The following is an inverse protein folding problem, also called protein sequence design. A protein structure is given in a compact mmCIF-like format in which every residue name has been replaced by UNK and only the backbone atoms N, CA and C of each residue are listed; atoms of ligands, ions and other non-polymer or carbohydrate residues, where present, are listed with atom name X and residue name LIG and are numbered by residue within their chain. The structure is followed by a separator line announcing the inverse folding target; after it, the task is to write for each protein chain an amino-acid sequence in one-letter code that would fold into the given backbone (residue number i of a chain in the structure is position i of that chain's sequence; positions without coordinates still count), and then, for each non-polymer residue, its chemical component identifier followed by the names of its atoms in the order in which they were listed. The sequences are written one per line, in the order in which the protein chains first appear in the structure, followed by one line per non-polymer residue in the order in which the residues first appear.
data_IF_333636426639
#
_entry.id   IF_333636426639
#
_cell.length_a   1.000
_cell.length_b   1.000
_cell.length_c   1.000
_cell.angle_alpha   90.00
_cell.angle_beta   90.00
_cell.angle_gamma   90.00
#
_symmetry.space_group_name_H-M   'P 1'
#
loop_
_entity.id
_entity.type
_entity.pdbx_description
1 polymer ?
#
# COMPACT_ATOMS: atom_id res chain seq x y z
N UNK A 1 -25.66 -22.00 9.16
CA UNK A 1 -25.10 -21.84 10.28
C UNK A 1 -26.05 -21.12 11.56
N UNK A 2 -26.64 -22.02 12.59
CA UNK A 2 -28.03 -21.65 13.22
C UNK A 2 -27.30 -20.77 14.20
N UNK A 3 -28.29 -19.42 14.42
CA UNK A 3 -27.87 -18.75 15.07
C UNK A 3 -28.43 -19.29 16.66
N UNK A 4 -27.82 -18.95 17.49
CA UNK A 4 -27.24 -19.72 18.77
C UNK A 4 -28.01 -18.53 20.04
N UNK A 5 -29.51 -18.46 19.96
CA UNK A 5 -30.07 -18.28 21.12
C UNK A 5 -29.51 -18.54 22.35
N UNK A 6 -28.99 -17.55 23.50
CA UNK A 6 -28.21 -17.54 24.61
C UNK A 6 -28.54 -16.39 24.85
N UNK A 7 -29.97 -16.27 25.52
CA UNK A 7 -30.28 -15.00 25.94
C UNK A 7 -31.68 -15.64 27.33
N UNK A 8 -32.07 -16.69 27.43
CA UNK A 8 -33.28 -16.60 28.10
C UNK A 8 -32.44 -17.41 29.60
N UNK A 9 -31.73 -17.27 29.63
CA UNK A 9 -31.83 -18.15 31.16
C UNK A 9 -30.46 -17.88 32.50
N UNK A 10 -30.30 -16.25 32.52
CA UNK A 10 -29.89 -15.46 33.17
C UNK A 10 -30.79 -14.52 34.15
N UNK A 11 -32.18 -14.74 33.59
CA UNK A 11 -33.16 -14.00 33.90
C UNK A 11 -34.23 -14.43 34.97
N UNK A 12 -33.95 -16.52 34.84
CA UNK A 12 -35.02 -16.97 35.38
C UNK A 12 -34.28 -16.99 36.92
N UNK A 13 -32.99 -17.48 37.46
CA UNK A 13 -32.37 -17.39 38.57
C UNK A 13 -32.16 -16.34 39.32
N UNK A 14 -32.34 -14.59 38.97
CA UNK A 14 -32.62 -13.94 39.30
C UNK A 14 -34.24 -13.92 40.34
N UNK A 15 -35.27 -14.30 39.95
CA UNK A 15 -36.57 -14.21 40.24
C UNK A 15 -37.14 -15.04 41.12
N UNK A 16 -36.35 -16.29 41.68
CA UNK A 16 -36.40 -17.43 42.37
C UNK A 16 -35.55 -16.69 43.63
N UNK A 17 -34.64 -16.12 43.78
CA UNK A 17 -33.96 -15.65 45.01
C UNK A 17 -34.44 -14.98 45.53
N UNK A 18 -36.00 -13.97 45.22
CA UNK A 18 -36.60 -13.21 46.44
C UNK A 18 -37.86 -13.72 47.03
N UNK A 19 -37.56 -14.83 47.70
CA UNK A 19 -38.44 -15.57 49.06
C UNK A 19 -37.45 -15.05 50.07
N UNK A 20 -37.60 -13.65 50.91
CA UNK A 20 -36.93 -13.05 52.29
C UNK A 20 -37.70 -14.34 52.85
N UNK A 21 -36.89 -15.59 53.51
CA UNK A 21 -37.57 -15.98 54.77
C UNK A 21 -36.71 -15.41 55.56
N UNK A 22 -37.79 -14.87 56.89
CA UNK A 22 -37.23 -14.29 57.94
C UNK A 22 -36.77 -15.57 58.88
N UNK A 23 -35.11 -15.57 58.82
CA UNK A 23 -34.58 -16.27 59.66
C UNK A 23 -35.09 -16.50 60.89
N UNK A 24 -35.58 -17.57 61.85
CA UNK A 24 -36.00 -17.78 63.31
C UNK A 24 -35.11 -16.29 64.03
N UNK A 25 -33.71 -16.04 64.07
CA UNK A 25 -33.07 -15.07 64.67
C UNK A 25 -33.81 -13.61 64.35
N UNK A 26 -34.21 -13.12 63.10
CA UNK A 26 -34.97 -12.45 62.83
C UNK A 26 -36.44 -12.16 63.50
N UNK A 27 -36.68 -13.22 63.77
CA UNK A 27 -38.19 -13.50 64.31
C UNK A 27 -38.27 -12.96 65.97
N UNK A 28 -36.73 -13.96 66.39
CA UNK A 28 -36.39 -13.22 68.16
C UNK A 28 -36.37 -12.14 68.27
N UNK A 29 -35.47 -11.69 67.23
CA UNK A 29 -35.18 -9.83 67.54
C UNK A 29 -36.37 -9.22 67.51
N UNK A 30 -37.51 -9.43 66.29
CA UNK A 30 -38.50 -8.82 66.52
C UNK A 30 -39.48 -9.07 67.75
N UNK A 31 -39.43 -9.86 68.45
CA UNK A 31 -40.09 -10.65 69.36
C UNK A 31 -39.68 -9.62 70.78
N UNK A 32 -37.68 -9.52 71.01
CA UNK A 32 -37.11 -8.48 71.92
C UNK A 32 -37.74 -7.13 71.49
N UNK A 33 -37.63 -6.67 70.33
CA UNK A 33 -37.89 -5.09 69.87
C UNK A 33 -38.90 -4.58 70.50
N UNK A 34 -40.59 -5.39 70.28
CA UNK A 34 -41.81 -5.25 70.71
C UNK A 34 -41.73 -5.11 72.27
N UNK A 35 -40.81 -5.74 73.58
CA UNK A 35 -40.96 -5.85 74.39
C UNK A 35 -39.93 -4.58 75.37
N UNK A 36 -38.92 -4.29 74.45
CA UNK A 36 -38.20 -3.02 74.65
C UNK A 36 -37.31 -2.34 73.39
N UNK A 37 -38.24 -1.38 73.31
CA UNK A 37 -38.28 -0.29 71.91
C UNK A 37 -37.05 0.86 72.07
N UNK A 38 -36.37 0.55 73.07
CA UNK A 38 -35.35 1.67 73.56
C UNK A 38 -33.55 0.83 73.61
N UNK A 39 -33.86 -0.65 73.76
CA UNK A 39 -32.75 -1.40 73.70
C UNK A 39 -32.07 -1.16 73.05
N UNK A 40 -30.40 -1.51 73.29
CA UNK A 40 -29.00 -1.36 72.58
C UNK A 40 -29.03 -2.57 70.95
N UNK A 41 -29.86 -3.74 71.40
CA UNK A 41 -29.32 -4.11 70.25
C UNK A 41 -30.74 -3.99 69.15
N UNK A 42 -31.55 -2.57 68.92
CA UNK A 42 -32.05 -1.94 68.17
C UNK A 42 -31.24 -1.27 67.12
N UNK A 43 -30.36 -0.48 68.05
CA UNK A 43 -29.50 0.25 67.67
C UNK A 43 -28.16 -0.97 66.88
N UNK A 44 -28.10 -1.81 67.25
CA UNK A 44 -27.16 -2.92 66.36
C UNK A 44 -27.76 -3.50 65.06
N UNK A 45 -29.16 -3.16 65.09
CA UNK A 45 -29.20 -3.82 64.01
C UNK A 45 -30.00 -2.78 63.04
N UNK A 46 -30.08 -1.30 63.25
CA UNK A 46 -30.01 -0.47 62.61
C UNK A 46 -28.77 -0.02 61.96
N UNK A 47 -27.73 -0.52 62.49
CA UNK A 47 -26.40 -0.27 62.07
C UNK A 47 -26.22 -1.76 61.10
N UNK A 48 -26.51 -2.74 61.71
CA UNK A 48 -26.58 -3.55 60.36
C UNK A 48 -27.21 -3.28 59.23
N UNK A 49 -28.03 -2.97 59.25
CA UNK A 49 -28.65 -2.43 58.22
C UNK A 49 -28.24 -1.38 57.55
N UNK A 50 -28.16 -0.17 58.08
CA UNK A 50 -27.35 1.11 57.20
C UNK A 50 -25.96 0.31 56.88
N UNK A 51 -25.04 -0.41 57.24
CA UNK A 51 -23.89 -1.12 56.99
C UNK A 51 -24.64 -2.17 55.58
N UNK A 52 -25.67 -2.88 55.47
CA UNK A 52 -25.64 -3.96 54.50
C UNK A 52 -26.13 -2.79 53.29
N UNK A 53 -26.84 -1.81 53.74
CA UNK A 53 -27.51 -0.89 52.15
C UNK A 53 -26.18 -0.29 51.76
N UNK A 54 -25.05 0.27 52.46
CA UNK A 54 -24.04 0.72 52.18
C UNK A 54 -23.30 0.00 51.44
N UNK A 55 -23.05 -1.40 51.94
CA UNK A 55 -22.22 -2.41 51.28
C UNK A 55 -22.90 -2.66 49.76
N UNK A 56 -24.08 -3.13 50.05
CA UNK A 56 -24.77 -3.27 48.72
C UNK A 56 -24.56 -2.17 47.60
N UNK A 57 -24.44 -0.96 48.19
CA UNK A 57 -24.50 0.25 47.32
C UNK A 57 -23.23 -0.10 46.46
N UNK A 58 -22.06 0.24 47.37
CA UNK A 58 -20.89 -0.09 46.98
C UNK A 58 -20.43 -1.36 45.98
N UNK A 59 -21.04 -2.77 46.49
CA UNK A 59 -20.90 -4.21 45.01
C UNK A 59 -21.76 -3.71 44.23
N UNK A 60 -22.53 -2.79 44.33
CA UNK A 60 -23.71 -2.59 42.69
C UNK A 60 -22.55 -1.45 41.92
N UNK A 61 -21.89 -0.45 43.03
CA UNK A 61 -20.79 0.11 42.06
C UNK A 61 -20.01 -0.45 41.65
N UNK A 62 -19.22 -1.29 41.82
CA UNK A 62 -18.01 -2.32 41.75
C UNK A 62 -18.59 -3.38 40.74
N UNK A 63 -19.13 -3.85 40.70
CA UNK A 63 -19.95 -4.66 39.63
C UNK A 63 -20.26 -4.22 38.56
N UNK A 64 -20.85 -2.62 38.61
CA UNK A 64 -20.87 -1.98 36.98
C UNK A 64 -19.77 -1.39 37.01
N UNK A 65 -18.68 -0.58 37.50
CA UNK A 65 -17.04 -0.29 37.14
C UNK A 65 -16.45 -2.06 36.57
N UNK A 66 -16.54 -3.21 36.87
CA UNK A 66 -16.27 -4.24 36.16
C UNK A 66 -16.82 -4.34 35.09
N UNK A 67 -17.98 -4.56 35.04
CA UNK A 67 -18.96 -5.03 33.91
C UNK A 67 -18.07 -3.41 33.07
N UNK A 68 -18.28 -2.21 32.82
CA UNK A 68 -17.92 -1.36 31.87
C UNK A 68 -16.11 -1.71 31.54
N UNK A 69 -15.55 -2.24 32.18
CA UNK A 69 -14.05 -2.42 32.09
C UNK A 69 -13.61 -3.92 31.36
N UNK A 70 -14.65 -4.97 31.46
CA UNK A 70 -15.06 -5.83 30.72
C UNK A 70 -14.99 -5.44 29.58
N UNK A 71 -16.37 -4.63 28.99
CA UNK A 71 -16.67 -4.32 27.68
C UNK A 71 -15.46 -3.14 26.92
N UNK A 72 -14.73 -2.86 27.74
CA UNK A 72 -13.39 -1.91 27.33
C UNK A 72 -11.99 -3.06 26.81
N UNK A 73 -12.36 -4.35 27.71
CA UNK A 73 -11.47 -5.42 27.26
C UNK A 73 -11.94 -6.01 25.97
N UNK A 74 -13.09 -6.25 25.60
CA UNK A 74 -13.92 -6.44 24.75
C UNK A 74 -14.30 -5.91 23.08
N UNK A 75 -13.96 -4.66 24.11
CA UNK A 75 -14.13 -4.11 22.70
C UNK A 75 -12.44 -3.94 21.96
N UNK A 76 -11.41 -3.93 23.31
CA UNK A 76 -10.12 -3.93 22.40
C UNK A 76 -9.77 -5.26 21.96
N UNK A 77 -10.19 -6.60 22.10
CA UNK A 77 -10.07 -7.68 21.57
C UNK A 77 -10.27 -8.13 20.40
N UNK A 78 -11.30 -7.39 20.31
CA UNK A 78 -12.15 -6.95 18.69
C UNK A 78 -11.36 -6.49 18.07
N UNK A 79 -10.58 -5.16 18.42
CA UNK A 79 -10.03 -4.66 17.53
C UNK A 79 -9.03 -5.32 17.16
N UNK A 80 -8.14 -5.79 18.17
CA UNK A 80 -7.04 -6.52 17.99
C UNK A 80 -6.99 -7.95 16.72
N UNK A 81 -8.32 -8.55 16.84
CA UNK A 81 -8.60 -9.41 16.28
C UNK A 81 -9.24 -9.06 15.13
N UNK A 82 -9.55 -7.80 14.38
CA UNK A 82 -9.73 -6.98 13.41
C UNK A 82 -8.41 -6.72 12.40
N UNK A 83 -7.31 -6.47 13.23
CA UNK A 83 -5.78 -5.74 12.93
C UNK A 83 -4.86 -7.07 12.88
N UNK A 84 -5.35 -8.30 13.38
CA UNK A 84 -4.78 -9.50 13.17
C UNK A 84 -5.11 -10.07 11.81
N UNK A 85 -6.96 -10.14 11.03
CA UNK A 85 -7.13 -10.28 10.04
C UNK A 85 -6.17 -9.33 9.08
N UNK A 86 -6.27 -7.86 8.96
CA UNK A 86 -5.71 -7.39 8.43
C UNK A 86 -4.65 -7.56 7.64
N UNK A 87 -3.28 -7.79 9.01
CA UNK A 87 -2.30 -8.18 9.00
C UNK A 87 -2.05 -9.43 8.21
N UNK A 88 -2.74 -10.81 8.39
CA UNK A 88 -2.82 -11.54 7.67
C UNK A 88 -2.94 -11.33 6.12
N UNK A 89 -3.60 -10.80 5.93
CA UNK A 89 -4.63 -10.05 4.67
C UNK A 89 -3.39 -9.43 3.57
N UNK A 90 -2.35 -8.55 4.32
CA UNK A 90 -1.79 -7.72 3.85
C UNK A 90 -0.22 -9.14 3.60
N UNK A 91 0.12 -10.01 4.37
CA UNK A 91 1.23 -10.91 4.32
C UNK A 91 0.88 -11.82 3.05
N UNK A 92 -0.80 -12.18 3.06
CA UNK A 92 -0.96 -13.16 2.33
C UNK A 92 -1.03 -12.06 0.53
N UNK A 93 -0.93 -11.35 0.60
CA UNK A 93 -0.53 -10.03 -0.18
C UNK A 93 0.67 -10.04 -0.83
N UNK A 94 1.41 -9.77 -0.03
CA UNK A 94 2.57 -9.71 -0.44
C UNK A 94 3.11 -10.89 -0.74
N UNK A 95 3.06 -12.08 -0.26
CA UNK A 95 3.61 -13.44 -0.96
C UNK A 95 3.09 -13.22 -2.25
N UNK A 96 1.57 -13.38 -2.74
CA UNK A 96 1.37 -13.64 -3.97
C UNK A 96 2.04 -12.18 -4.86
N UNK A 97 2.44 -11.23 -4.36
CA UNK A 97 3.60 -9.97 -5.43
C UNK A 97 4.58 -10.63 -5.76
N UNK A 98 4.95 -10.88 -4.67
CA UNK A 98 6.66 -11.52 -4.56
C UNK A 98 6.65 -12.98 -5.16
N UNK A 99 5.53 -13.93 -5.23
CA UNK A 99 5.13 -14.76 -6.66
C UNK A 99 5.44 -14.55 -8.32
N UNK A 100 3.91 -13.37 -8.09
CA UNK A 100 3.78 -12.78 -9.41
C UNK A 100 5.25 -12.03 -9.63
N UNK A 101 6.02 -11.31 -9.09
CA UNK A 101 7.20 -11.05 -9.57
C UNK A 101 8.45 -12.03 -9.99
N UNK A 102 8.39 -13.26 -9.45
CA UNK A 102 9.37 -14.29 -9.98
C UNK A 102 8.91 -14.55 -11.27
N UNK A 103 7.90 -14.94 -10.95
CA UNK A 103 6.99 -15.46 -12.62
C UNK A 103 7.36 -14.82 -13.49
N UNK A 104 7.48 -13.23 -13.59
CA UNK A 104 7.55 -11.84 -14.45
C UNK A 104 9.19 -12.57 -15.11
N UNK A 105 9.78 -12.27 -14.07
CA UNK A 105 11.76 -12.44 -13.89
C UNK A 105 11.84 -13.70 -14.51
N UNK A 106 10.96 -14.70 -14.17
CA UNK A 106 11.46 -16.08 -15.19
C UNK A 106 11.05 -15.82 -16.55
N UNK A 107 9.43 -15.53 -16.75
CA UNK A 107 9.13 -15.05 -17.88
C UNK A 107 10.18 -14.47 -19.24
N UNK A 108 10.75 -13.01 -18.28
CA UNK A 108 11.83 -12.28 -18.75
C UNK A 108 13.20 -12.70 -19.52
N UNK A 109 13.30 -13.61 -18.52
CA UNK A 109 14.78 -14.26 -18.46
C UNK A 109 14.86 -15.43 -19.66
N UNK A 110 13.28 -16.00 -20.17
CA UNK A 110 13.08 -17.10 -20.71
C UNK A 110 13.20 -16.38 -22.12
N UNK A 111 12.43 -15.49 -22.08
CA UNK A 111 12.14 -14.57 -23.19
C UNK A 111 13.55 -13.52 -24.28
N UNK A 112 14.71 -13.44 -23.21
CA UNK A 112 16.13 -13.23 -23.49
C UNK A 112 16.69 -14.22 -23.78
N UNK A 113 16.32 -15.23 -23.44
CA UNK A 113 17.14 -16.56 -23.90
C UNK A 113 16.87 -16.86 -25.22
N UNK A 114 15.70 -16.94 -25.25
CA UNK A 114 14.91 -17.35 -26.61
C UNK A 114 15.59 -16.79 -27.80
N UNK A 115 15.54 -15.34 -27.33
CA UNK A 115 15.88 -14.22 -28.62
C UNK A 115 17.24 -14.39 -28.40
N UNK A 116 18.60 -14.64 -27.68
CA UNK A 116 19.82 -14.58 -27.51
C UNK A 116 19.90 -16.04 -28.81
N UNK A 117 18.96 -17.10 -28.87
CA UNK A 117 19.07 -17.93 -29.73
C UNK A 117 18.68 -17.60 -31.08
N UNK A 118 17.98 -17.30 -31.11
CA UNK A 118 17.34 -17.01 -32.54
C UNK A 118 18.92 -15.95 -33.09
N UNK A 119 19.29 -14.89 -32.48
CA UNK A 119 20.35 -14.39 -32.71
C UNK A 119 21.31 -15.02 -33.25
N UNK A 120 21.72 -15.97 -32.27
CA UNK A 120 22.95 -17.18 -32.68
C UNK A 120 22.59 -17.72 -33.80
N UNK A 121 21.40 -18.05 -34.26
CA UNK A 121 20.75 -18.99 -35.04
C UNK A 121 21.07 -17.92 -36.78
N UNK A 122 20.86 -16.67 -36.23
CA UNK A 122 20.97 -15.46 -37.56
C UNK A 122 22.03 -15.86 -37.86
N UNK A 123 23.01 -15.52 -36.80
CA UNK A 123 24.62 -15.34 -36.99
C UNK A 123 25.93 -16.91 -37.62
N UNK A 124 24.91 -18.06 -37.39
CA UNK A 124 25.14 -18.90 -38.30
C UNK A 124 24.71 -19.09 -39.26
N UNK A 125 23.28 -18.52 -39.90
CA UNK A 125 23.17 -18.73 -41.16
C UNK A 125 24.16 -17.29 -42.19
N UNK A 126 24.45 -16.42 -41.44
CA UNK A 126 24.91 -15.08 -41.69
C UNK A 126 26.46 -15.49 -42.17
N UNK A 127 27.85 -16.32 -41.18
CA UNK A 127 28.41 -17.49 -41.54
C UNK A 127 28.64 -18.23 -42.57
N UNK A 128 27.44 -18.89 -42.81
CA UNK A 128 27.41 -19.77 -43.71
C UNK A 128 27.01 -19.18 -45.06
N UNK A 129 26.99 -18.10 -45.39
CA UNK A 129 26.64 -17.25 -46.38
C UNK A 129 27.76 -17.04 -46.55
N UNK A 130 28.83 -16.02 -45.91
CA UNK A 130 29.94 -15.31 -45.62
C UNK A 130 30.98 -16.52 -46.46
N UNK A 131 30.61 -17.93 -45.81
CA UNK A 131 31.45 -19.00 -46.40
C UNK A 131 31.03 -19.27 -47.93
N UNK A 132 30.02 -19.54 -48.60
CA UNK A 132 29.43 -19.49 -49.96
C UNK A 132 29.93 -18.43 -50.64
N UNK A 133 30.18 -16.72 -50.08
CA UNK A 133 30.68 -15.88 -51.02
C UNK A 133 31.98 -16.15 -51.13
N UNK A 134 32.18 -16.79 -50.20
CA UNK A 134 34.24 -17.28 -50.18
C UNK A 134 34.34 -17.90 -50.85
N UNK A 135 33.60 -18.92 -51.57
CA UNK A 135 34.00 -20.03 -52.34
C UNK A 135 33.82 -19.83 -53.59
N UNK A 136 32.67 -18.89 -53.87
CA UNK A 136 32.07 -18.59 -55.25
C UNK A 136 33.29 -17.67 -55.44
N UNK A 137 33.51 -16.80 -54.98
CA UNK A 137 34.95 -16.04 -55.42
C UNK A 137 36.15 -16.66 -55.68
N UNK A 138 36.58 -17.06 -54.83
CA UNK A 138 37.17 -18.57 -55.25
C UNK A 138 37.47 -19.13 -56.59
N UNK A 139 36.18 -19.65 -57.00
CA UNK A 139 36.00 -20.05 -58.02
C UNK A 139 35.72 -19.34 -59.30
N UNK A 140 35.24 -18.09 -59.27
CA UNK A 140 35.17 -16.62 -60.19
C UNK A 140 36.75 -16.72 -60.39
N UNK A 141 37.61 -16.60 -59.67
CA UNK A 141 39.18 -16.44 -59.31
C UNK A 141 39.68 -17.26 -60.40
N UNK A 142 39.37 -18.26 -60.13
CA UNK A 142 39.91 -19.60 -60.95
C UNK A 142 39.62 -19.61 -62.21
N UNK A 143 38.23 -19.48 -62.75
CA UNK A 143 37.65 -19.13 -63.92
C UNK A 143 38.60 -17.90 -64.89
N UNK A 144 38.41 -16.59 -64.04
CA UNK A 144 39.25 -15.98 -64.51
C UNK A 144 40.77 -16.16 -65.30
N UNK A 145 41.70 -16.95 -64.40
CA UNK A 145 42.75 -17.65 -64.89
C UNK A 145 42.15 -18.06 -65.62
N UNK A 146 41.64 -19.43 -66.27
CA UNK A 146 41.58 -20.12 -67.10
C UNK A 146 41.22 -19.53 -68.67
N UNK A 147 40.32 -18.67 -68.35
CA UNK A 147 39.70 -17.83 -69.30
C UNK A 147 40.71 -17.21 -69.81
N UNK A 148 42.22 -17.01 -69.19
CA UNK A 148 42.97 -15.78 -69.70
C UNK A 148 43.90 -17.07 -70.54
N UNK A 149 43.93 -18.67 -70.06
CA UNK A 149 45.04 -19.38 -70.36
C UNK A 149 44.00 -19.66 -71.97
N UNK A 150 42.87 -19.89 -72.14
CA UNK A 150 42.57 -19.61 -73.51
C UNK A 150 42.15 -18.62 -74.10
N UNK A 151 42.74 -17.17 -73.97
CA UNK A 151 42.70 -16.63 -75.13
C UNK A 151 44.10 -16.88 -75.80
N UNK A 152 45.24 -17.35 -75.01
CA UNK A 152 46.30 -17.36 -75.13
C UNK A 152 46.09 -18.59 -76.58
N UNK A 153 45.51 -19.80 -76.08
CA UNK A 153 45.38 -20.85 -76.97
C UNK A 153 44.15 -20.42 -78.15
N UNK A 154 43.58 -19.46 -78.29
CA UNK A 154 42.82 -18.69 -79.00
C UNK A 154 43.39 -17.58 -79.84
N UNK A 155 44.68 -17.19 -79.38
CA UNK A 155 45.76 -15.90 -80.08
C UNK A 155 46.49 -16.91 -80.84
N UNK A 156 46.91 -18.14 -80.68
CA UNK A 156 48.27 -19.31 -81.21
C UNK A 156 47.35 -20.19 -82.62
N UNK A 157 46.26 -20.43 -81.82
CA UNK A 157 45.16 -20.82 -83.02
C UNK A 157 44.96 -19.76 -84.43
N UNK A 158 44.30 -18.56 -84.01
CA UNK A 158 44.33 -17.68 -85.46
C UNK A 158 45.72 -17.33 -85.88
N UNK A 159 47.13 -17.56 -84.74
CA UNK A 159 48.30 -17.52 -85.81
C UNK A 159 48.17 -18.33 -86.80
N UNK A 160 48.39 -19.86 -86.28
CA UNK A 160 48.30 -21.18 -87.25
C UNK A 160 47.26 -20.93 -88.39
N UNK A 161 46.00 -20.69 -88.31
CA UNK A 161 45.13 -20.50 -89.13
C UNK A 161 45.30 -19.31 -90.08
N UNK A 162 45.98 -18.50 -89.96
CA UNK A 162 46.56 -17.61 -90.65
C UNK A 162 48.11 -17.95 -91.52
N UNK A 163 48.65 -18.94 -91.03
CA UNK A 163 49.78 -19.31 -91.76
C UNK A 163 49.43 -20.42 -92.77
N UNK A 164 48.31 -21.48 -92.76
CA UNK A 164 47.41 -22.32 -92.88
C UNK A 164 46.66 -21.72 -94.29
N UNK A 165 45.91 -20.73 -94.11
CA UNK A 165 45.50 -19.47 -94.91
C UNK A 165 46.34 -18.89 -96.34
N UNK A 166 47.76 -19.47 -95.93
CA UNK A 166 48.62 -18.44 -96.99
C UNK A 166 48.89 -17.36 -96.97
N UNK A 167 49.02 -16.35 -95.83
CA UNK A 167 49.14 -14.90 -95.91
C UNK A 167 50.98 -15.47 -95.47
N UNK A 168 51.39 -16.42 -95.57
CA UNK A 168 53.07 -16.67 -95.59
C UNK A 168 53.15 -17.66 -96.67
N UNK A 169 53.03 -17.89 -97.69
CA UNK A 169 53.25 -18.92 -98.12
C UNK A 169 54.92 -18.66 -98.54
N UNK A 170 55.69 -18.97 -97.46
CA UNK A 170 57.09 -19.39 -97.79
C UNK A 170 57.35 -20.80 -98.76
N UNK A 171 57.47 -20.51 -99.95
CA UNK A 171 57.18 -22.00 -100.98
C UNK A 171 58.26 -22.84 -100.35
N UNK A 172 58.14 -24.37 -101.14
CA UNK A 172 58.75 -25.38 -101.38
C UNK A 172 57.64 -26.30 -101.67
N UNK A 173 56.96 -26.56 -102.79
CA UNK A 173 56.29 -27.58 -103.43
C UNK A 173 57.31 -28.75 -104.42
N UNK A 174 57.72 -29.53 -104.18
CA UNK A 174 58.43 -30.59 -105.14
C UNK A 174 56.81 -31.37 -105.59
N UNK A 175 57.10 -31.86 -106.84
CA UNK A 175 56.12 -32.28 -108.18
C UNK A 175 56.11 -33.70 -107.16
N UNK A 176 55.19 -34.02 -106.44
CA UNK A 176 54.53 -35.06 -106.16
C UNK A 176 53.55 -35.59 -107.32
N UNK A 177 53.66 -37.48 -107.43
CA UNK A 177 52.76 -37.76 -108.89
C UNK A 177 51.24 -37.75 -108.26
N UNK A 178 50.29 -37.64 -109.47
CA UNK A 178 49.20 -36.90 -109.15
C UNK A 178 48.82 -38.31 -108.26
N UNK A 179 48.85 -39.50 -108.13
CA UNK A 179 47.93 -40.64 -107.41
C UNK A 179 48.70 -40.84 -106.03
N UNK A 180 49.55 -40.32 -105.81
CA UNK A 180 50.07 -40.07 -104.27
C UNK A 180 49.64 -38.38 -103.63
N UNK A 181 49.65 -37.61 -103.97
CA UNK A 181 48.41 -36.27 -104.11
C UNK A 181 47.21 -36.53 -103.73
N UNK A 182 46.58 -37.39 -104.48
CA UNK A 182 44.99 -37.92 -104.14
C UNK A 182 45.04 -39.37 -103.02
N UNK A 183 45.94 -40.21 -102.82
CA UNK A 183 45.96 -40.80 -101.88
C UNK A 183 46.22 -39.65 -100.48
N UNK A 184 46.95 -38.77 -100.36
CA UNK A 184 47.37 -38.01 -99.60
C UNK A 184 46.33 -36.83 -98.88
N UNK A 185 45.35 -36.79 -100.25
CA UNK A 185 44.32 -35.81 -100.45
C UNK A 185 43.07 -36.71 -99.44
N UNK A 186 42.72 -38.02 -99.70
CA UNK A 186 41.87 -38.71 -99.52
C UNK A 186 42.53 -39.32 -98.25
N UNK A 187 43.07 -39.55 -97.57
CA UNK A 187 43.77 -39.37 -95.75
C UNK A 187 43.19 -38.42 -95.23
N UNK A 188 44.29 -36.95 -95.98
CA UNK A 188 43.62 -35.76 -95.13
C UNK A 188 42.20 -35.92 -94.77
N UNK A 189 41.25 -35.84 -95.96
CA UNK A 189 39.70 -35.88 -95.87
C UNK A 189 39.34 -37.03 -94.55
N UNK A 190 39.62 -38.45 -94.75
CA UNK A 190 39.56 -39.42 -93.76
C UNK A 190 39.47 -38.64 -92.44
N UNK A 191 41.22 -38.46 -92.26
CA UNK A 191 41.45 -37.71 -90.79
C UNK A 191 40.38 -36.47 -90.33
N UNK A 192 40.24 -35.61 -90.87
CA UNK A 192 39.54 -34.56 -90.88
C UNK A 192 37.63 -34.86 -90.71
N UNK A 193 37.41 -35.88 -91.50
CA UNK A 193 35.97 -36.35 -91.25
C UNK A 193 36.01 -36.91 -89.88
N UNK A 194 37.21 -38.04 -89.41
CA UNK A 194 36.96 -38.45 -88.00
C UNK A 194 37.35 -37.21 -86.66
N UNK A 195 38.43 -35.87 -87.00
CA UNK A 195 38.49 -35.66 -86.15
C UNK A 195 37.40 -34.78 -86.09
N UNK A 196 36.30 -34.10 -86.80
CA UNK A 196 35.15 -33.73 -87.48
C UNK A 196 34.36 -34.35 -86.58
N UNK A 197 33.52 -36.09 -86.38
CA UNK A 197 32.95 -36.20 -86.39
C UNK A 197 33.02 -36.79 -84.30
N UNK A 198 34.48 -37.13 -84.04
CA UNK A 198 34.73 -37.22 -82.65
C UNK A 198 34.95 -35.80 -81.73
N UNK A 199 34.61 -34.54 -82.21
CA UNK A 199 34.35 -33.22 -81.84
C UNK A 199 32.85 -33.38 -82.17
N UNK A 200 32.18 -33.53 -82.92
CA UNK A 200 30.83 -33.29 -82.70
C UNK A 200 29.77 -34.11 -81.53
N UNK A 201 30.58 -35.31 -81.55
CA UNK A 201 30.29 -36.54 -80.59
C UNK A 201 30.50 -36.00 -78.59
N UNK A 202 31.83 -35.18 -79.05
CA UNK A 202 31.87 -34.33 -77.61
C UNK A 202 30.89 -32.95 -77.35
N UNK A 203 30.75 -32.48 -78.17
CA UNK A 203 29.52 -31.24 -78.53
C UNK A 203 28.56 -31.97 -77.85
N UNK A 204 27.74 -32.94 -78.68
CA UNK A 204 26.50 -33.64 -78.00
C UNK A 204 26.65 -34.31 -76.56
N UNK A 205 27.41 -34.63 -76.10
CA UNK A 205 27.53 -34.99 -74.78
C UNK A 205 27.86 -33.75 -73.56
N UNK A 206 28.27 -32.44 -74.45
CA UNK A 206 28.02 -31.57 -73.69
C UNK A 206 26.71 -30.43 -73.36
N UNK A 207 26.29 -30.78 -74.35
CA UNK A 207 25.11 -30.20 -74.43
C UNK A 207 23.64 -31.36 -73.62
N UNK A 208 23.65 -32.32 -73.59
CA UNK A 208 23.02 -33.20 -72.85
C UNK A 208 23.17 -32.64 -71.62
N UNK A 209 24.95 -32.35 -71.06
CA UNK A 209 25.41 -32.18 -69.58
C UNK A 209 24.31 -30.85 -69.20
N UNK A 210 24.28 -30.16 -70.42
CA UNK A 210 23.50 -28.60 -70.03
C UNK A 210 22.73 -28.94 -69.88
N UNK A 211 21.83 -29.49 -70.48
CA UNK A 211 20.50 -30.06 -70.45
C UNK A 211 19.91 -30.52 -69.22
N UNK A 212 20.60 -31.17 -68.47
CA UNK A 212 20.88 -32.02 -67.18
C UNK A 212 20.47 -30.90 -66.13
N UNK A 213 22.08 -29.87 -66.51
CA UNK A 213 22.52 -29.19 -65.37
C UNK A 213 20.79 -27.94 -65.12
N UNK A 214 20.97 -27.52 -66.27
CA UNK A 214 19.33 -26.72 -66.81
C UNK A 214 18.16 -26.98 -65.61
N UNK A 215 17.99 -28.54 -66.16
CA UNK A 215 16.77 -29.06 -65.34
C UNK A 215 17.00 -28.94 -63.96
N UNK A 216 18.16 -29.41 -63.15
CA UNK A 216 18.14 -29.22 -62.01
C UNK A 216 18.49 -27.94 -61.21
N UNK A 217 18.86 -26.66 -62.46
CA UNK A 217 19.03 -25.43 -61.37
C UNK A 217 17.56 -25.06 -61.55
N UNK A 218 16.46 -25.36 -62.20
CA UNK A 218 15.28 -25.13 -62.77
C UNK A 218 14.37 -25.67 -61.42
N UNK A 219 14.38 -27.05 -61.23
CA UNK A 219 14.22 -27.69 -60.12
C UNK A 219 14.10 -27.02 -59.09
N UNK A 220 15.69 -26.46 -58.43
CA UNK A 220 15.88 -26.10 -57.64
C UNK A 220 15.28 -24.55 -57.49
N UNK A 221 15.25 -23.63 -58.78
CA UNK A 221 14.65 -22.36 -58.61
C UNK A 221 13.20 -22.55 -57.95
N UNK A 222 12.49 -23.35 -58.71
CA UNK A 222 11.01 -23.90 -58.16
C UNK A 222 11.06 -23.91 -56.87
N UNK A 223 11.90 -24.50 -56.45
CA UNK A 223 11.58 -25.24 -54.58
C UNK A 223 11.61 -23.76 -53.57
N UNK A 224 12.96 -22.88 -53.96
CA UNK A 224 13.19 -21.93 -53.82
C UNK A 224 11.79 -20.76 -53.71
N UNK A 225 11.34 -21.04 -54.94
CA UNK A 225 10.29 -19.81 -54.90
C UNK A 225 8.71 -19.96 -54.34
N UNK A 226 8.79 -21.26 -54.10
CA UNK A 226 8.09 -22.08 -53.07
C UNK A 226 7.86 -22.01 -51.71
N UNK A 227 9.10 -22.49 -51.40
CA UNK A 227 9.48 -22.19 -49.64
C UNK A 227 9.52 -20.72 -49.72
N UNK A 228 9.96 -19.71 -50.66
CA UNK A 228 9.81 -17.92 -49.80
C UNK A 228 8.51 -17.55 -49.86
N UNK A 229 7.76 -18.24 -50.88
CA UNK A 229 6.23 -17.14 -50.97
C UNK A 229 5.52 -18.06 -49.30
N UNK A 230 5.84 -19.37 -49.27
CA UNK A 230 5.31 -20.15 -48.00
C UNK A 230 5.72 -19.64 -46.39
N UNK A 231 7.13 -19.39 -46.78
CA UNK A 231 7.92 -18.24 -45.67
C UNK A 231 7.28 -16.85 -45.25
N UNK A 232 7.03 -16.44 -46.67
CA UNK A 232 6.23 -14.88 -46.61
C UNK A 232 5.09 -14.97 -46.40
N UNK A 233 3.96 -16.15 -46.44
CA UNK A 233 2.83 -16.15 -45.85
C UNK A 233 2.90 -16.00 -44.66
N UNK A 234 3.97 -16.95 -43.85
CA UNK A 234 3.84 -17.15 -42.44
C UNK A 234 3.82 -16.11 -41.54
N UNK A 235 4.85 -15.09 -42.25
CA UNK A 235 5.56 -13.83 -41.84
C UNK A 235 5.03 -12.76 -42.28
N UNK A 236 4.28 -12.91 -42.72
CA UNK A 236 2.43 -12.25 -43.02
C UNK A 236 1.58 -11.91 -41.52
N UNK A 237 1.03 -13.04 -42.02
CA UNK A 237 0.82 -14.36 -40.62
C UNK A 237 1.05 -13.66 -39.15
N UNK A 238 2.00 -14.31 -39.05
CA UNK A 238 2.83 -13.72 -37.50
C UNK A 238 2.99 -12.46 -37.18
N UNK A 239 2.83 -11.64 -38.22
CA UNK A 239 2.83 -9.98 -38.18
C UNK A 239 1.61 -9.68 -37.71
N UNK A 240 0.65 -9.80 -38.53
CA UNK A 240 -0.57 -9.50 -38.42
C UNK A 240 -1.20 -9.56 -36.50
N UNK A 241 -0.82 -10.99 -36.79
CA UNK A 241 -1.15 -11.35 -34.92
C UNK A 241 -0.47 -10.31 -33.64
N UNK A 242 0.62 -9.89 -34.25
CA UNK A 242 1.76 -9.04 -33.77
C UNK A 242 0.99 -7.74 -33.43
N UNK A 243 0.86 -7.26 -34.53
CA UNK A 243 -0.17 -6.30 -34.61
C UNK A 243 -1.44 -5.89 -33.69
N UNK A 244 -2.20 -7.37 -33.79
CA UNK A 244 -3.37 -7.39 -32.62
C UNK A 244 -3.30 -7.57 -31.36
N UNK A 245 -1.63 -7.87 -30.92
CA UNK A 245 -1.99 -8.02 -29.49
C UNK A 245 -1.12 -6.76 -28.98
N UNK A 246 -0.46 -5.89 -29.82
CA UNK A 246 -0.38 -4.56 -29.70
C UNK A 246 -1.07 -3.40 -29.59
N UNK A 247 -2.18 -3.72 -30.39
CA UNK A 247 -3.53 -2.44 -30.04
C UNK A 247 -4.37 -3.25 -28.94
N UNK A 248 -4.12 -4.44 -28.65
CA UNK A 248 -4.53 -5.02 -27.33
C UNK A 248 -4.59 -4.61 -26.07
N UNK A 249 -3.04 -4.39 -26.20
CA UNK A 249 -2.19 -3.75 -24.77
C UNK A 249 -2.22 -2.40 -24.85
N UNK A 250 -2.30 -1.62 -26.15
CA UNK A 250 -2.35 -0.22 -26.20
C UNK A 250 -3.41 -0.12 -25.18
N UNK A 251 -5.27 -0.83 -25.39
CA UNK A 251 -6.20 -0.54 -25.00
C UNK A 251 -6.13 -0.58 -23.27
N UNK A 252 -5.49 -1.75 -23.15
CA UNK A 252 -5.38 -1.75 -21.67
C UNK A 252 -4.55 -0.87 -20.92
N UNK A 253 -3.06 -0.12 -21.20
CA UNK A 253 -2.50 0.66 -21.22
C UNK A 253 -3.64 2.17 -21.20
N UNK A 254 -4.33 2.51 -21.89
CA UNK A 254 -5.35 3.63 -22.03
C UNK A 254 -6.42 3.23 -20.88
N UNK A 255 -6.69 2.35 -20.25
CA UNK A 255 -7.68 1.82 -19.47
C UNK A 255 -6.66 1.92 -18.06
N UNK A 256 -5.69 1.68 -17.96
CA UNK A 256 -5.11 1.93 -16.97
C UNK A 256 -4.77 3.33 -16.89
N UNK A 257 -4.27 4.16 -17.47
CA UNK A 257 -4.12 5.48 -17.10
C UNK A 257 -5.42 6.29 -16.75
N UNK A 258 -6.36 5.98 -17.53
CA UNK A 258 -7.41 6.34 -17.00
C UNK A 258 -8.09 6.21 -15.55
N UNK A 259 -7.96 4.97 -14.88
CA UNK A 259 -7.76 4.25 -13.72
C UNK A 259 -6.94 5.08 -12.77
N UNK A 260 -5.85 5.15 -13.46
CA UNK A 260 -4.71 6.26 -12.74
C UNK A 260 -5.19 7.52 -12.15
N UNK A 261 -5.72 8.34 -13.18
CA UNK A 261 -6.33 9.29 -12.84
C UNK A 261 -6.95 9.40 -12.06
N UNK A 262 -8.49 8.46 -12.09
CA UNK A 262 -9.31 8.89 -11.03
C UNK A 262 -9.34 8.58 -9.63
N UNK A 263 -8.10 7.59 -9.38
CA UNK A 263 -7.41 7.30 -8.27
C UNK A 263 -6.92 8.56 -7.52
N UNK A 264 -6.14 9.22 -8.16
CA UNK A 264 -5.42 10.51 -8.17
C UNK A 264 -6.57 11.29 -8.16
N UNK A 265 -7.49 11.46 -8.35
CA UNK A 265 -8.31 13.05 -7.96
C UNK A 265 -9.37 12.41 -7.04
N UNK A 266 -9.43 11.14 -6.84
CA UNK A 266 -10.06 10.44 -5.46
C UNK A 266 -9.29 11.14 -4.02
N UNK A 267 -8.26 10.54 -4.22
CA UNK A 267 -7.07 11.02 -3.51
C UNK A 267 -6.55 12.37 -3.17
N UNK A 268 -6.99 13.25 -4.08
CA UNK A 268 -6.89 14.55 -3.96
C UNK A 268 -7.96 15.19 -2.72
N UNK A 269 -9.30 14.42 -3.08
CA UNK A 269 -10.53 14.84 -2.87
C UNK A 269 -10.43 14.16 -1.14
N UNK A 270 -10.01 13.07 -0.87
CA UNK A 270 -9.77 12.67 0.25
C UNK A 270 -9.03 13.51 0.83
N UNK A 271 -7.50 14.02 0.65
CA UNK A 271 -6.63 15.34 1.44
C UNK A 271 -7.21 16.44 1.45
N UNK A 272 -8.20 16.85 0.94
CA UNK A 272 -9.16 18.16 1.19
C UNK A 272 -9.73 17.59 2.11
N UNK A 273 -10.32 16.72 2.26
CA UNK A 273 -11.40 16.71 3.49
C UNK A 273 -10.48 16.47 4.45
N UNK A 274 -9.34 15.53 4.51
CA UNK A 274 -8.48 15.53 5.37
C UNK A 274 -7.77 16.79 5.92
N UNK A 275 -8.15 17.57 5.35
CA UNK A 275 -7.46 18.69 5.70
C UNK A 275 -8.17 19.85 6.37
N UNK A 276 -9.91 19.64 6.14
CA UNK A 276 -10.47 20.41 6.66
C UNK A 276 -11.07 19.66 7.93
N UNK A 277 -11.07 18.55 7.95
CA UNK A 277 -11.20 17.74 9.46
C UNK A 277 -10.32 18.36 10.76
N UNK A 278 -8.43 18.25 9.82
CA UNK A 278 -7.38 18.59 10.84
C UNK A 278 -7.59 20.21 11.11
N UNK A 279 -8.06 21.06 10.30
CA UNK A 279 -8.62 22.32 10.51
C UNK A 279 -9.65 22.23 12.16
N UNK A 280 -11.30 21.77 11.44
CA UNK A 280 -11.89 21.59 12.88
C UNK A 280 -11.50 20.90 13.82
N UNK A 281 -10.60 19.85 14.09
CA UNK A 281 -9.77 19.35 15.18
C UNK A 281 -9.18 20.34 15.96
N UNK A 282 -8.56 21.41 14.93
CA UNK A 282 -7.37 22.63 15.78
C UNK A 282 -8.27 23.54 16.58
N UNK A 283 -9.56 23.81 15.85
CA UNK A 283 -10.34 24.71 16.39
C UNK A 283 -11.06 24.43 17.80
N UNK A 284 -11.61 22.96 17.50
CA UNK A 284 -12.29 22.92 19.24
C UNK A 284 -11.15 22.37 20.00
N UNK A 285 -10.01 21.73 19.43
CA UNK A 285 -8.75 21.66 20.48
C UNK A 285 -8.14 23.49 21.13
N UNK A 286 -8.44 24.29 20.76
CA UNK A 286 -8.31 25.78 20.82
C UNK A 286 -9.39 26.03 21.81
N UNK A 287 -10.81 26.04 21.64
CA UNK A 287 -11.84 26.17 22.35
C UNK A 287 -11.60 25.41 23.72
N UNK A 288 -11.26 23.92 23.63
CA UNK A 288 -11.36 23.38 24.39
C UNK A 288 -9.85 24.14 25.57
N UNK A 289 -9.19 24.26 24.81
CA UNK A 289 -7.83 25.15 25.71
C UNK A 289 -8.58 26.75 26.73
N UNK A 290 -8.88 27.45 25.38
CA UNK A 290 -9.54 28.79 26.58
C UNK A 290 -10.93 28.00 27.62
N UNK A 291 -11.75 27.13 27.39
CA UNK A 291 -12.82 27.08 28.77
C UNK A 291 -11.74 25.97 29.48
N UNK A 292 -10.61 25.25 29.58
CA UNK A 292 -9.69 24.99 30.69
C UNK A 292 -9.01 25.97 31.30
N UNK A 293 -9.04 27.20 30.68
CA UNK A 293 -8.08 28.43 30.54
C UNK A 293 -9.23 29.04 32.10
N UNK A 294 -10.48 29.14 31.77
CA UNK A 294 -11.62 30.06 32.09
C UNK A 294 -11.89 29.02 33.49
N UNK A 295 -11.82 27.54 33.65
CA UNK A 295 -11.96 26.66 34.63
C UNK A 295 -11.15 27.10 35.66
N UNK A 296 -9.94 26.66 35.36
CA UNK A 296 -8.76 27.25 36.23
C UNK A 296 -8.90 28.83 36.72
N UNK A 297 -8.86 29.67 35.62
CA UNK A 297 -9.46 31.17 36.44
C UNK A 297 -10.68 31.04 37.70
N UNK A 298 -12.30 30.12 37.35
CA UNK A 298 -13.12 30.19 37.97
C UNK A 298 -12.80 29.76 39.53
N UNK A 299 -11.82 28.12 39.54
CA UNK A 299 -11.53 27.56 40.54
C UNK A 299 -10.94 28.13 41.41
N UNK A 300 -9.52 29.05 40.87
CA UNK A 300 -8.62 30.33 41.61
C UNK A 300 -9.47 31.11 42.46
N UNK A 301 -10.88 31.55 41.61
CA UNK A 301 -11.23 32.81 42.75
C UNK A 301 -12.04 31.91 43.57
N UNK A 302 -12.65 31.14 43.82
CA UNK A 302 -13.30 30.01 44.33
C UNK A 302 -12.59 29.61 45.60
N UNK A 303 -11.21 29.34 45.00
CA UNK A 303 -10.23 28.96 46.37
C UNK A 303 -10.36 30.27 47.34
N UNK A 304 -9.64 31.68 46.42
CA UNK A 304 -9.37 32.73 47.38
C UNK A 304 -11.00 32.96 48.13
N UNK A 305 -11.70 32.54 47.51
CA UNK A 305 -12.87 33.26 48.53
C UNK A 305 -12.90 32.20 49.76
N UNK A 306 -12.60 30.86 49.21
CA UNK A 306 -12.61 30.24 50.62
C UNK A 306 -12.12 30.29 51.71
N UNK A 307 -10.94 31.04 51.55
CA UNK A 307 -9.97 31.45 51.94
C UNK A 307 -10.10 32.87 52.65
N UNK A 308 -10.45 33.53 52.18
CA UNK A 308 -11.09 35.25 52.56
C UNK A 308 -12.02 34.33 54.12
N UNK A 309 -13.17 33.81 53.73
CA UNK A 309 -14.49 33.11 54.57
C UNK A 309 -13.83 32.64 55.93
N UNK A 310 -12.85 32.08 55.45
CA UNK A 310 -12.26 31.01 56.94
C UNK A 310 -11.07 31.84 57.83
N UNK A 311 -10.32 32.97 57.16
CA UNK A 311 -10.03 33.95 57.75
C UNK A 311 -10.60 35.25 58.33
N UNK A 312 -11.91 34.99 58.10
CA UNK A 312 -13.15 36.28 58.50
C UNK A 312 -13.42 36.51 60.32
N UNK A 313 -13.14 37.49 60.45
CA UNK A 313 -13.62 37.35 62.29
C UNK A 313 -15.23 37.34 61.95
N UNK A 314 -15.66 36.84 63.42
CA UNK A 314 -16.77 36.86 63.47
C UNK A 314 -17.76 38.62 63.80
N UNK A 315 -16.44 39.56 63.62
CA UNK A 315 -17.27 40.75 63.51
C UNK A 315 -17.48 40.84 62.67
N UNK A 316 -16.42 40.83 61.52
CA UNK A 316 -16.63 41.31 59.40
C UNK A 316 -17.93 40.45 59.29
N UNK A 317 -18.53 39.18 59.32
CA UNK A 317 -19.05 38.15 59.12
C UNK A 317 -20.55 38.79 59.79
N UNK A 318 -20.80 39.18 60.93
CA UNK A 318 -22.17 40.09 61.31
C UNK A 318 -22.37 41.76 60.43
N UNK A 319 -21.07 42.00 60.17
CA UNK A 319 -20.99 43.65 59.84
C UNK A 319 -21.67 44.64 60.61
N UNK A 320 -20.80 44.14 61.86
CA UNK A 320 -20.55 45.30 63.32
C UNK A 320 -20.48 44.62 64.38
N UNK A 321 -20.33 45.15 65.58
CA UNK A 321 -20.55 45.00 66.74
C UNK A 321 -22.46 44.05 67.25
N UNK A 322 -22.10 43.28 67.75
CA UNK A 322 -23.50 42.85 67.83
C UNK A 322 -23.69 42.41 69.79
N UNK A 323 -24.10 43.82 70.37
CA UNK A 323 -24.07 43.76 71.64
C UNK A 323 -24.65 42.87 72.71
N UNK A 324 -25.52 42.03 71.97
CA UNK A 324 -26.04 41.04 72.92
C UNK A 324 -24.98 39.53 72.95
N UNK A 325 -24.12 39.58 71.80
CA UNK A 325 -23.30 38.68 71.37
C UNK A 325 -22.09 38.73 72.68
N UNK A 326 -21.80 40.22 72.73
CA UNK A 326 -20.50 40.76 73.92
C UNK A 326 -20.81 40.54 75.08
N UNK A 327 -22.22 40.55 75.71
CA UNK A 327 -22.46 40.56 76.88
C UNK A 327 -22.20 38.98 77.17
N UNK A 328 -22.99 38.15 76.69
CA UNK A 328 -22.95 36.60 76.49
C UNK A 328 -21.17 35.99 76.49
N UNK A 329 -20.69 36.55 75.56
CA UNK A 329 -19.09 36.16 75.40
C UNK A 329 -18.39 37.01 76.71
N UNK A 330 -18.44 38.04 76.90
CA UNK A 330 -18.06 38.33 78.39
C UNK A 330 -18.01 37.69 79.77
N UNK A 331 -19.39 37.53 79.65
CA UNK A 331 -20.25 36.51 80.66
C UNK A 331 -19.23 35.10 80.87
N UNK A 332 -18.98 34.51 79.63
CA UNK A 332 -18.53 33.39 79.29
C UNK A 332 -17.25 33.18 79.32
N UNK A 333 -16.45 34.83 79.27
CA UNK A 333 -14.71 34.68 79.01
C UNK A 333 -14.66 34.96 81.17
N UNK A 334 -15.38 35.24 81.87
CA UNK A 334 -15.33 35.93 82.96
C UNK A 334 -15.63 34.07 83.82
N UNK A 335 -16.71 33.63 83.45
CA UNK A 335 -16.82 32.05 84.05
C UNK A 335 -16.03 31.38 83.36
N UNK A 336 -15.02 31.48 82.42
CA UNK A 336 -13.70 30.78 82.10
C UNK A 336 -12.41 30.78 82.89
N UNK A 337 -12.05 32.43 83.71
CA UNK A 337 -11.41 32.78 84.02
C UNK A 337 -10.41 33.34 83.41
N UNK A 338 -10.52 33.91 82.42
CA UNK A 338 -9.79 34.18 81.26
C UNK A 338 -8.38 32.89 80.51
N UNK A 339 -8.80 31.69 80.88
CA UNK A 339 -8.16 30.70 80.26
C UNK A 339 -8.15 30.47 78.72
N UNK A 340 -9.20 31.08 78.02
CA UNK A 340 -9.58 30.96 76.49
C UNK A 340 -9.71 32.27 75.91
N UNK A 341 -9.03 32.53 74.73
CA UNK A 341 -8.73 34.02 74.36
C UNK A 341 -10.61 34.10 73.91
N UNK A 342 -10.82 35.19 73.80
CA UNK A 342 -12.18 36.15 73.86
C UNK A 342 -12.98 36.08 72.51
N UNK A 343 -11.70 35.51 71.31
CA UNK A 343 -12.83 35.04 70.03
C UNK A 343 -12.49 33.45 70.03
N UNK A 344 -12.11 32.80 70.58
CA UNK A 344 -12.46 31.43 70.79
C UNK A 344 -13.82 31.45 71.43
N UNK A 345 -14.22 32.47 72.76
CA UNK A 345 -15.43 32.07 73.24
C UNK A 345 -16.78 32.80 72.22
N UNK A 346 -16.41 33.95 71.45
CA UNK A 346 -16.84 34.25 70.80
C UNK A 346 -17.51 32.87 69.71
N UNK A 347 -16.79 32.26 68.98
CA UNK A 347 -16.77 30.83 68.38
C UNK A 347 -17.84 29.79 69.09
N UNK A 348 -17.48 29.98 70.42
CA UNK A 348 -18.58 28.65 71.05
C UNK A 348 -20.11 29.21 71.52
N UNK A 349 -19.94 30.32 72.43
CA UNK A 349 -21.63 30.91 72.01
C UNK A 349 -21.98 30.99 70.88
N UNK A 350 -21.69 30.94 69.93
CA UNK A 350 -22.28 31.11 68.44
C UNK A 350 -22.67 30.12 67.91
N UNK A 351 -21.65 28.87 68.18
CA UNK A 351 -22.17 27.11 68.11
C UNK A 351 -21.22 27.03 66.71
N UNK A 352 -20.88 26.15 66.26
CA UNK A 352 -19.92 25.18 64.98
C UNK A 352 -20.86 25.61 63.95
N UNK A 353 -22.32 25.07 63.59
CA UNK A 353 -22.95 25.35 62.78
C UNK A 353 -23.67 26.56 62.16
N UNK A 354 -23.79 27.36 63.40
CA UNK A 354 -24.29 28.54 63.12
C UNK A 354 -22.48 29.52 62.37
N UNK A 355 -22.15 29.21 62.71
CA UNK A 355 -20.33 29.90 62.12
C UNK A 355 -19.92 29.29 60.77
N UNK A 356 -20.46 27.45 60.48
CA UNK A 356 -20.13 27.43 59.49
C UNK A 356 -21.67 27.90 58.27
N UNK A 357 -22.68 28.47 58.55
CA UNK A 357 -23.92 28.43 58.39
C UNK A 357 -23.36 30.47 57.80
N UNK A 358 -22.73 31.16 58.66
CA UNK A 358 -21.89 32.65 58.66
C UNK A 358 -21.08 32.53 57.53
N UNK A 359 -20.54 31.65 57.67
CA UNK A 359 -19.13 31.46 56.88
C UNK A 359 -19.39 31.46 55.51
N UNK A 360 -20.80 30.51 55.04
CA UNK A 360 -21.40 30.53 53.78
C UNK A 360 -21.66 30.90 53.71
N UNK A 361 -22.84 32.15 53.84
CA UNK A 361 -23.17 33.60 53.65
C UNK A 361 -22.48 34.30 53.31
N UNK A 362 -20.99 34.56 54.14
CA UNK A 362 -20.01 35.27 54.21
C UNK A 362 -19.35 35.20 52.87
N UNK A 363 -18.87 33.94 52.12
CA UNK A 363 -18.75 33.54 50.94
C UNK A 363 -19.56 33.93 49.79
N UNK A 364 -20.72 33.65 50.02
CA UNK A 364 -21.59 34.20 49.50
C UNK A 364 -21.78 35.96 49.09
N UNK A 365 -21.62 36.32 49.97
CA UNK A 365 -21.51 38.23 50.27
C UNK A 365 -19.93 38.62 49.30
N UNK A 366 -18.84 37.75 49.77
CA UNK A 366 -17.78 37.88 48.85
C UNK A 366 -17.75 38.04 47.31
N UNK A 367 -18.18 36.43 46.84
CA UNK A 367 -18.78 36.66 45.20
C UNK A 367 -19.54 37.12 44.93
N UNK A 368 -20.64 37.60 45.44
CA UNK A 368 -21.70 39.13 44.97
C UNK A 368 -20.64 40.22 44.74
N UNK A 369 -19.74 40.54 45.49
CA UNK A 369 -19.08 41.91 45.33
C UNK A 369 -18.18 41.32 44.33
N UNK A 370 -17.32 40.13 43.74
CA UNK A 370 -16.59 40.43 43.34
C UNK A 370 -17.15 39.93 42.04
N UNK A 371 -18.53 39.46 41.43
CA UNK A 371 -19.40 40.20 40.55
C UNK A 371 -20.16 41.22 40.27
N UNK A 372 -20.31 42.02 41.45
CA UNK A 372 -20.20 43.47 40.79
C UNK A 372 -19.33 44.52 40.73
N UNK A 373 -17.82 44.09 40.92
CA UNK A 373 -16.54 44.40 40.63
C UNK A 373 -16.52 44.04 39.31
N UNK A 374 -16.94 42.56 38.69
CA UNK A 374 -16.39 42.69 37.30
C UNK A 374 -17.40 42.88 36.20
N UNK A 375 -18.78 43.36 37.11
CA UNK A 375 -20.06 44.14 36.17
C UNK A 375 -19.24 45.31 36.06
N UNK A 376 -18.56 46.39 37.06
CA UNK A 376 -18.31 47.63 36.63
C UNK A 376 -16.78 47.67 35.94
N UNK A 377 -15.98 46.35 35.60
CA UNK A 377 -14.91 46.59 34.89
C UNK A 377 -15.41 46.40 33.33
N UNK A 378 -16.28 45.83 32.91
CA UNK A 378 -16.97 45.50 31.92
C UNK A 378 -17.78 46.83 31.47
N UNK A 379 -18.12 47.50 32.80
CA UNK A 379 -18.75 49.06 31.86
C UNK A 379 -17.84 49.72 32.30
N UNK A 380 -16.29 49.64 32.15
CA UNK A 380 -15.03 50.73 32.54
C UNK A 380 -15.10 51.48 33.57
N UNK A 381 -15.52 51.26 34.67
CA UNK A 381 -15.27 51.56 35.86
C UNK A 381 -14.19 51.14 36.15
N UNK A 382 -13.32 52.65 37.10
CA UNK A 382 -12.21 52.07 38.29
C UNK A 382 -12.37 51.24 39.03
N UNK A 383 -12.37 50.19 39.58
CA UNK A 383 -12.70 49.54 40.75
C UNK A 383 -11.67 50.37 42.03
N UNK A 384 -12.68 50.66 43.27
CA UNK A 384 -11.66 51.55 44.62
C UNK A 384 -10.98 50.56 44.97
N UNK A 385 -9.84 50.16 44.83
CA UNK A 385 -8.64 49.50 45.82
C UNK A 385 -8.69 49.67 47.46
N UNK A 386 -9.83 50.04 47.84
CA UNK A 386 -9.78 50.32 49.57
C UNK A 386 -9.98 49.05 50.01
N UNK A 387 -10.01 47.84 50.62
CA UNK A 387 -9.75 47.36 50.95
C UNK A 387 -8.69 45.51 50.89
N UNK A 388 -7.17 46.35 51.38
CA UNK A 388 -6.66 45.19 51.88
C UNK A 388 -6.61 44.92 53.21
#
# INVERSE_FOLDING_TARGET
MQPSTTQDFEDSDQENQRKVYLTEVQVGLARHEINDPSGAHNTELEQALENFKRVSEELKKTQHEYEQQKRLLDERREVLDRRQGELKARQSELTSYGQRQKERDQQTLFQQEQKRDEILQQLNEVSGLVDQIAGATALLHALKSRNQTYKVYSEFVQSIYQKLNGTQADGFEQPLSQQEKMNKEQIFQQNCLEAVGNRFQRLQKEEVKSQDIEMKLNAQYDQISVQLRQRTMQNRATVAQLEQKLSELSLIQDQLNTKKELYNQDNQVLNLKLHEKTQELSNVQSAIKNLMSRIAEMQEKEDRQKTLAERARIEDMLRGENPKLEKQTEMYYQRSKGLVDKEECKKRVVGKQLMERMRDVYKLGIFLKDMQDLVRLCHGEKIDEKVK
#
